data_IF_793951400075
#
_entry.id   IF_793951400075
#
_cell.length_a   1.000
_cell.length_b   1.000
_cell.length_c   1.000
_cell.angle_alpha   90.00
_cell.angle_beta   90.00
_cell.angle_gamma   90.00
#
_symmetry.space_group_name_H-M   'P 1'
#
loop_
_entity.id
_entity.type
_entity.pdbx_description
1 polymer ?
#
# COMPACT_ATOMS: atom_id res chain seq x y z
N UNK A 1 -30.34 -6.80 7.43
CA UNK A 1 -28.48 -6.51 7.36
C UNK A 1 -28.28 -6.59 9.12
N UNK A 2 -27.17 -7.36 8.91
CA UNK A 2 -25.73 -6.86 10.30
C UNK A 2 -25.07 -6.16 9.52
N UNK A 3 -25.13 -5.01 10.02
CA UNK A 3 -24.21 -4.16 10.27
C UNK A 3 -22.91 -4.82 11.66
N UNK A 4 -22.27 -5.22 11.13
CA UNK A 4 -21.07 -5.67 11.81
C UNK A 4 -20.18 -4.45 11.97
N UNK A 5 -20.32 -3.34 12.90
CA UNK A 5 -19.68 -2.15 13.17
C UNK A 5 -18.25 -3.14 13.79
N UNK A 6 -17.28 -3.77 13.28
CA UNK A 6 -16.11 -3.65 13.63
C UNK A 6 -15.75 -2.03 13.60
N UNK A 7 -15.20 -1.77 14.89
CA UNK A 7 -14.36 -0.07 14.78
C UNK A 7 -13.34 -0.59 14.65
N UNK A 8 -13.00 -0.62 12.72
CA UNK A 8 -11.90 -0.83 12.28
C UNK A 8 -11.07 0.93 12.94
N UNK A 9 -10.61 1.02 13.78
CA UNK A 9 -9.69 2.12 14.46
C UNK A 9 -8.36 1.78 13.49
N UNK A 10 -8.88 3.18 12.87
CA UNK A 10 -7.83 3.79 11.67
C UNK A 10 -6.45 2.60 11.62
N UNK A 11 -7.09 1.84 11.16
CA UNK A 11 -5.52 1.30 10.29
C UNK A 11 -4.15 2.26 9.99
N UNK A 12 -3.34 2.43 10.47
CA UNK A 12 -2.69 3.46 10.25
C UNK A 12 -1.72 3.00 8.63
N UNK A 13 -1.91 4.29 7.68
CA UNK A 13 -1.22 3.62 6.84
C UNK A 13 0.28 4.52 6.34
N UNK A 14 1.60 3.65 6.53
CA UNK A 14 2.56 3.78 6.66
C UNK A 14 3.06 4.01 5.06
N UNK A 15 4.06 4.89 4.41
CA UNK A 15 4.78 4.41 3.33
C UNK A 15 6.06 4.62 3.11
N UNK A 16 7.04 3.95 3.06
CA UNK A 16 8.41 3.53 2.78
C UNK A 16 8.63 4.79 1.75
N UNK A 17 9.73 6.09 2.89
CA UNK A 17 9.81 7.02 1.51
C UNK A 17 10.79 6.43 0.17
N UNK A 18 10.79 7.12 -0.65
CA UNK A 18 11.38 7.04 -1.82
C UNK A 18 12.75 7.65 -1.19
N UNK A 19 13.81 7.74 -1.89
CA UNK A 19 15.34 7.49 -1.77
C UNK A 19 15.08 8.95 -1.85
N UNK A 20 16.05 10.26 -1.46
CA UNK A 20 16.18 11.60 -1.96
C UNK A 20 16.47 11.81 -3.35
N UNK A 21 17.49 10.64 -3.95
CA UNK A 21 17.36 11.25 -5.61
C UNK A 21 16.98 9.98 -6.17
N UNK A 22 15.81 9.69 -5.89
CA UNK A 22 14.07 8.85 -6.81
C UNK A 22 13.81 9.37 -7.61
N UNK A 23 14.20 9.54 -9.04
CA UNK A 23 13.40 9.90 -10.11
C UNK A 23 12.25 10.21 -9.56
N UNK A 24 11.30 9.48 -9.05
CA UNK A 24 10.06 9.69 -8.66
C UNK A 24 9.63 10.15 -7.32
N UNK A 25 8.56 10.25 -7.47
CA UNK A 25 7.94 10.92 -5.89
C UNK A 25 6.49 10.18 -5.53
N UNK A 26 6.37 10.41 -4.31
CA UNK A 26 4.54 9.69 -3.91
C UNK A 26 4.07 10.83 -3.62
N UNK A 27 3.24 11.14 -4.58
CA UNK A 27 2.22 12.62 -3.69
C UNK A 27 1.18 12.08 -3.20
N UNK A 28 0.53 10.84 -3.39
CA UNK A 28 -0.93 10.47 -2.32
C UNK A 28 -0.61 9.24 -1.85
N UNK A 29 -0.98 8.77 -0.50
CA UNK A 29 -1.08 7.56 -0.36
C UNK A 29 -2.60 7.30 0.81
N UNK A 30 -3.04 6.61 0.20
CA UNK A 30 -4.59 6.37 0.93
C UNK A 30 -4.72 4.76 0.80
N UNK A 31 -5.60 4.48 2.04
CA UNK A 31 -5.90 2.77 2.32
C UNK A 31 -7.09 2.85 3.38
N UNK A 32 -7.94 1.45 2.84
CA UNK A 32 -9.31 1.20 4.04
C UNK A 32 -9.20 -0.15 3.68
N UNK A 33 -9.33 -0.43 4.85
CA UNK A 33 -10.05 -1.69 5.25
C UNK A 33 -11.44 -2.01 4.60
N UNK A 34 -11.88 -2.82 3.63
CA UNK A 34 -13.49 -3.24 3.68
C UNK A 34 -13.63 -4.42 3.44
N UNK A 35 -14.70 -4.80 3.64
CA UNK A 35 -15.14 -5.84 3.33
C UNK A 35 -15.99 -6.59 2.02
N UNK A 36 -15.24 -7.20 1.27
CA UNK A 36 -15.37 -7.74 -0.28
C UNK A 36 -15.76 -9.22 -0.13
N UNK A 37 -17.20 -9.50 -0.79
CA UNK A 37 -17.34 -10.89 -0.55
C UNK A 37 -17.50 -11.65 0.40
N UNK A 38 -17.85 -10.95 2.17
CA UNK A 38 -17.71 -11.53 2.74
C UNK A 38 -16.28 -11.65 3.62
N UNK A 39 -14.87 -11.04 3.03
CA UNK A 39 -13.99 -11.45 2.97
C UNK A 39 -13.22 -10.04 3.64
N UNK A 40 -12.69 -9.81 5.06
CA UNK A 40 -11.80 -8.57 4.97
C UNK A 40 -10.51 -8.25 4.38
N UNK A 41 -10.56 -7.13 3.78
CA UNK A 41 -9.27 -6.93 2.48
C UNK A 41 -8.85 -5.48 3.21
N UNK A 42 -7.49 -4.98 2.73
CA UNK A 42 -7.31 -3.50 2.78
C UNK A 42 -6.57 -3.29 1.35
N UNK A 43 -7.70 -2.23 0.81
CA UNK A 43 -7.57 -1.29 -0.36
C UNK A 43 -6.79 -0.57 0.15
N UNK A 44 -6.08 -0.48 -0.98
CA UNK A 44 -4.98 0.94 -1.12
C UNK A 44 -4.49 1.91 -2.67
N UNK A 45 -4.34 2.96 -2.38
CA UNK A 45 -4.05 3.64 -3.76
C UNK A 45 -3.18 4.48 -3.26
N UNK A 46 -1.72 4.05 -4.32
CA UNK A 46 -0.65 5.21 -4.06
C UNK A 46 -0.51 5.92 -5.46
N UNK A 47 -0.63 7.18 -5.43
CA UNK A 47 -0.13 8.06 -6.61
C UNK A 47 1.30 8.35 -6.36
N UNK A 48 2.15 8.30 -7.75
CA UNK A 48 3.48 8.20 -8.10
C UNK A 48 3.21 9.44 -9.11
N UNK A 49 4.47 10.28 -9.15
CA UNK A 49 4.99 10.65 -10.07
C UNK A 49 6.20 10.82 -10.49
N UNK A 50 6.70 10.38 -12.20
CA UNK A 50 7.98 10.55 -12.44
C UNK A 50 8.42 11.44 -12.58
N UNK A 51 9.10 12.17 -11.68
CA UNK A 51 10.55 13.38 -12.24
C UNK A 51 11.53 14.11 -13.57
N UNK A 52 11.95 12.71 -13.93
CA UNK A 52 12.73 12.16 -14.45
C UNK A 52 12.51 12.91 -16.02
N UNK A 53 12.79 12.73 -17.54
CA UNK A 53 13.29 13.13 -18.62
C UNK A 53 12.82 11.51 -19.00
N UNK A 54 12.92 10.30 -18.43
CA UNK A 54 13.25 9.36 -18.83
C UNK A 54 12.22 8.29 -18.14
N UNK A 55 12.24 6.85 -18.77
CA UNK A 55 11.48 5.72 -18.19
C UNK A 55 11.90 5.44 -16.92
N UNK A 56 11.00 5.14 -16.00
CA UNK A 56 11.26 4.56 -14.57
C UNK A 56 10.91 2.90 -14.64
N UNK A 57 11.36 2.29 -13.95
CA UNK A 57 10.91 1.07 -13.84
C UNK A 57 10.83 0.86 -12.11
N UNK A 58 9.41 0.97 -11.65
CA UNK A 58 9.06 0.67 -9.92
C UNK A 58 8.67 -0.64 -9.50
N UNK A 59 8.70 -0.93 -8.40
CA UNK A 59 7.87 -2.19 -8.03
C UNK A 59 8.04 -1.64 -6.55
N UNK A 60 7.68 -2.75 -5.56
CA UNK A 60 7.81 -2.50 -4.29
C UNK A 60 6.99 -4.13 -3.73
N UNK A 61 6.53 -3.97 -2.40
CA UNK A 61 5.65 -4.53 -1.58
C UNK A 61 4.27 -3.56 -0.43
N UNK A 62 3.55 -4.57 -0.10
CA UNK A 62 2.48 -3.86 0.92
C UNK A 62 2.84 -4.94 2.23
N UNK A 63 3.42 -4.28 3.10
CA UNK A 63 3.51 -5.10 4.05
C UNK A 63 2.56 -4.78 5.48
N UNK A 64 1.76 -5.67 6.19
CA UNK A 64 1.13 -5.82 7.60
C UNK A 64 2.37 -5.91 7.95
N UNK A 65 2.02 -4.96 9.22
CA UNK A 65 2.92 -4.41 10.70
C UNK A 65 1.97 -4.78 11.69
N UNK A 66 2.12 -5.47 12.79
CA UNK A 66 1.58 -5.62 14.17
C UNK A 66 2.20 -4.50 14.99
N UNK A 67 1.50 -4.66 16.25
CA UNK A 67 1.51 -3.80 17.32
C UNK A 67 2.99 -3.77 17.58
N UNK A 68 3.96 -4.56 17.86
CA UNK A 68 5.50 -4.29 17.41
C UNK A 68 6.52 -4.00 16.28
N UNK A 69 5.70 -3.48 15.08
CA UNK A 69 5.72 -3.00 14.14
C UNK A 69 7.09 -4.48 13.19
N UNK A 70 6.71 -5.92 13.69
CA UNK A 70 6.90 -7.00 13.51
C UNK A 70 6.25 -7.35 12.01
N UNK A 71 6.62 -7.70 11.47
CA UNK A 71 6.36 -8.07 9.69
C UNK A 71 5.01 -9.13 9.99
N UNK A 72 3.61 -9.23 9.78
CA UNK A 72 2.81 -9.94 9.93
C UNK A 72 2.71 -11.02 8.49
N UNK A 73 2.85 -9.71 7.40
CA UNK A 73 2.43 -10.46 5.85
C UNK A 73 3.00 -9.27 5.04
N UNK A 74 3.25 -9.76 4.00
CA UNK A 74 3.76 -9.07 2.29
C UNK A 74 3.05 -9.65 1.58
N UNK A 75 2.79 -8.60 0.51
CA UNK A 75 2.22 -9.13 -0.60
C UNK A 75 3.24 -8.15 -1.57
N UNK A 76 3.81 -8.83 -2.81
CA UNK A 76 4.82 -8.27 -3.90
C UNK A 76 3.97 -7.07 -4.57
N UNK A 77 4.17 -6.41 -4.91
CA UNK A 77 3.16 -5.62 -5.93
C UNK A 77 3.89 -5.49 -7.63
N UNK A 78 3.18 -5.79 -8.46
CA UNK A 78 3.66 -5.98 -9.64
C UNK A 78 4.40 -5.12 -10.16
N UNK A 79 5.82 -5.19 -11.15
CA UNK A 79 6.45 -4.25 -11.38
C UNK A 79 5.69 -3.18 -12.56
N UNK A 80 6.18 -1.72 -13.01
CA UNK A 80 5.41 -1.12 -13.94
C UNK A 80 6.12 -0.05 -14.13
N UNK A 81 5.85 0.49 -15.39
CA UNK A 81 6.60 1.74 -15.75
C UNK A 81 6.28 2.88 -15.61
N UNK A 82 6.98 3.82 -15.83
CA UNK A 82 6.38 5.55 -15.37
C UNK A 82 7.54 5.92 -16.65
N UNK A 83 6.96 6.43 -17.43
CA UNK A 83 6.99 7.08 -18.22
C UNK A 83 7.77 8.70 -18.14
N UNK A 84 8.17 9.69 -18.64
CA UNK A 84 8.53 10.83 -18.33
C UNK A 84 6.98 11.61 -18.02
N UNK A 85 7.51 12.81 -16.95
CA UNK A 85 6.53 13.04 -16.02
C UNK A 85 5.16 12.80 -16.41
N UNK A 86 5.24 11.12 -15.93
CA UNK A 86 3.49 10.65 -16.04
C UNK A 86 3.30 10.41 -14.42
N UNK A 87 2.51 10.98 -14.02
CA UNK A 87 1.61 11.02 -12.59
C UNK A 87 0.97 9.15 -13.38
N UNK A 88 0.44 8.15 -11.52
CA UNK A 88 0.11 6.81 -12.16
C UNK A 88 -0.44 6.71 -10.74
N UNK A 89 -1.91 5.71 -10.74
CA UNK A 89 -2.20 5.64 -9.63
C UNK A 89 -1.79 4.12 -9.27
N UNK A 90 -1.42 3.61 -8.51
CA UNK A 90 -0.80 2.17 -7.99
C UNK A 90 -2.48 1.83 -6.77
N UNK A 91 -3.20 0.46 -7.55
CA UNK A 91 -4.19 -0.15 -6.85
C UNK A 91 -4.19 -1.44 -6.59
N UNK A 92 -3.95 -1.58 -5.39
CA UNK A 92 -4.03 -3.02 -4.69
C UNK A 92 -5.04 -3.50 -3.73
N UNK A 93 -5.28 -4.74 -3.62
CA UNK A 93 -6.37 -5.27 -2.53
C UNK A 93 -5.34 -6.56 -2.19
N UNK A 94 -5.16 -6.58 -0.68
CA UNK A 94 -4.82 -7.64 -0.27
C UNK A 94 -5.71 -8.26 1.28
N UNK A 95 -6.05 -9.24 1.09
CA UNK A 95 -6.77 -10.07 1.60
C UNK A 95 -6.30 -9.98 3.40
N UNK A 96 -7.09 -9.58 4.35
CA UNK A 96 -6.92 -9.40 5.69
C UNK A 96 -7.83 -11.04 6.31
N UNK A 97 -7.09 -11.69 6.48
CA UNK A 97 -7.45 -12.81 7.11
C UNK A 97 -7.84 -12.63 8.56
N UNK A 98 -9.16 -13.11 8.82
CA UNK A 98 -9.82 -12.78 10.00
C UNK A 98 -9.08 -12.47 11.80
N UNK A 99 -8.12 -13.85 11.37
CA UNK A 99 -7.21 -13.68 12.58
C UNK A 99 -5.98 -13.07 12.71
N UNK A 100 -5.67 -12.20 11.30
CA UNK A 100 -4.35 -11.19 11.59
C UNK A 100 -5.25 -9.79 11.64
N UNK A 101 -6.18 -9.65 11.11
CA UNK A 101 -7.30 -8.42 11.11
C UNK A 101 -6.99 -7.53 12.48
N UNK A 102 -6.74 -8.56 13.68
CA UNK A 102 -7.17 -7.69 14.89
C UNK A 102 -5.46 -7.70 15.68
N UNK A 103 -5.08 -8.15 14.60
CA UNK A 103 -3.12 -8.11 15.02
C UNK A 103 -2.17 -6.72 14.25
N UNK A 104 -2.91 -6.69 13.11
CA UNK A 104 -2.26 -5.61 12.13
C UNK A 104 -3.01 -3.96 12.77
N UNK A 105 -1.48 -3.58 13.09
CA UNK A 105 -1.71 -2.23 13.56
C UNK A 105 -1.43 -0.96 12.34
N UNK A 106 -0.63 -1.36 11.53
CA UNK A 106 -0.14 -1.12 10.45
C UNK A 106 -0.22 -0.98 9.36
N UNK A 107 -0.41 -0.20 8.04
CA UNK A 107 -0.06 -1.18 6.62
C UNK A 107 0.92 -0.08 6.16
N UNK A 108 2.00 -0.78 6.02
CA UNK A 108 3.45 -0.07 4.82
C UNK A 108 3.56 -0.21 3.45
N UNK A 109 3.09 0.88 2.50
CA UNK A 109 3.77 0.55 1.43
C UNK A 109 5.24 0.72 0.99
N UNK A 110 5.98 -0.30 0.31
CA UNK A 110 7.46 0.09 0.04
C UNK A 110 7.68 0.68 -1.95
N UNK A 111 8.13 1.41 -2.16
CA UNK A 111 8.43 1.44 -3.58
C UNK A 111 9.84 1.68 -3.80
N UNK A 112 10.18 0.67 -4.72
CA UNK A 112 11.41 1.32 -5.20
C UNK A 112 11.83 1.11 -6.56
N UNK A 113 12.97 1.59 -6.85
CA UNK A 113 13.58 1.70 -8.72
C UNK A 113 13.79 0.27 -8.77
N UNK A 114 14.11 -0.34 -10.11
CA UNK A 114 14.63 -1.28 -10.65
C UNK A 114 15.54 -1.01 -11.86
#
# INVERSE_FOLDING_TARGET
MRALALGIASLALACGSPAPDDPWEILEVSGRALEQDGQLAFHFTVRVRNRSTDVVQLGGELRFLGASNAQIHAEPLEPFSLGPEQTRAIEGSAPLPEELAVRIAEVDVRLHSY
#
